data_IF_626440259610
#
_entry.id   IF_626440259610
#
_cell.length_a   1.000
_cell.length_b   1.000
_cell.length_c   1.000
_cell.angle_alpha   90.00
_cell.angle_beta   90.00
_cell.angle_gamma   90.00
#
_symmetry.space_group_name_H-M   'P 1'
#
loop_
_entity.id
_entity.type
_entity.pdbx_description
1 polymer ?
#
# COMPACT_ATOMS: atom_id res chain seq x y z
N UNK A 1 12.84 -12.51 68.27
CA UNK A 1 13.30 -11.65 67.45
C UNK A 1 14.77 -12.78 66.88
N UNK A 2 14.60 -12.67 65.89
CA UNK A 2 16.14 -13.29 64.82
C UNK A 2 16.17 -12.36 64.03
N UNK A 3 17.90 -11.88 64.43
CA UNK A 3 18.75 -11.02 63.53
C UNK A 3 19.06 -11.88 62.21
N UNK A 4 18.82 -11.89 60.88
CA UNK A 4 19.54 -12.48 59.83
C UNK A 4 21.20 -11.83 60.03
N UNK A 5 22.45 -12.50 60.10
CA UNK A 5 23.68 -11.91 59.89
C UNK A 5 23.79 -11.63 58.24
N UNK A 6 23.87 -10.59 57.97
CA UNK A 6 24.34 -10.79 56.71
C UNK A 6 25.59 -11.50 55.89
N UNK A 7 25.54 -12.50 55.46
CA UNK A 7 27.15 -13.27 55.13
C UNK A 7 27.61 -12.60 53.70
N UNK A 8 28.84 -11.44 54.87
CA UNK A 8 30.07 -11.46 53.62
C UNK A 8 30.51 -11.87 52.55
N UNK A 9 29.40 -12.01 51.18
CA UNK A 9 29.76 -12.39 50.02
C UNK A 9 31.27 -11.93 49.75
N UNK A 10 32.84 -12.61 49.08
CA UNK A 10 33.57 -12.14 48.62
C UNK A 10 33.27 -11.34 47.12
N UNK A 11 34.11 -10.05 47.66
CA UNK A 11 33.44 -8.93 46.15
C UNK A 11 33.39 -9.69 44.76
N UNK A 12 32.39 -9.57 43.81
CA UNK A 12 32.59 -9.78 42.96
C UNK A 12 33.80 -8.87 41.90
N UNK A 13 34.26 -10.93 40.58
CA UNK A 13 35.03 -10.52 40.41
C UNK A 13 35.53 -9.23 39.49
N UNK A 14 36.89 -8.49 39.66
CA UNK A 14 36.93 -7.12 38.69
C UNK A 14 36.80 -8.24 37.20
N UNK A 15 35.69 -7.87 36.51
CA UNK A 15 36.01 -8.28 35.11
C UNK A 15 36.03 -6.80 34.63
N UNK A 16 37.01 -6.86 33.52
CA UNK A 16 37.33 -5.49 32.62
C UNK A 16 36.17 -5.17 32.55
N UNK A 17 36.38 -4.19 32.44
CA UNK A 17 35.44 -2.51 31.83
C UNK A 17 34.56 -2.91 30.50
N UNK A 18 35.08 -3.24 29.68
CA UNK A 18 34.65 -3.91 28.20
C UNK A 18 33.52 -5.31 28.57
N UNK A 19 33.55 -5.92 29.56
CA UNK A 19 32.40 -6.95 29.55
C UNK A 19 31.16 -6.42 30.51
N UNK A 20 30.86 -5.29 31.28
CA UNK A 20 29.76 -4.99 31.58
C UNK A 20 28.86 -3.98 30.70
N UNK A 21 29.18 -3.20 30.07
CA UNK A 21 28.62 -2.51 29.31
C UNK A 21 28.05 -2.51 27.85
N UNK A 22 28.69 -3.48 27.29
CA UNK A 22 29.19 -4.18 25.66
C UNK A 22 27.66 -4.43 25.38
N UNK A 23 26.73 -5.32 26.10
CA UNK A 23 25.78 -6.28 25.83
C UNK A 23 24.55 -5.33 25.53
N UNK A 24 24.17 -4.38 26.73
CA UNK A 24 23.44 -3.45 26.74
C UNK A 24 23.46 -2.59 26.07
N UNK A 25 24.93 -2.08 25.53
CA UNK A 25 24.64 -1.40 24.56
C UNK A 25 24.95 -1.70 22.53
N UNK A 26 25.26 -3.10 22.74
CA UNK A 26 24.89 -3.42 21.63
C UNK A 26 22.90 -4.26 21.15
N UNK A 27 22.85 -4.39 22.15
CA UNK A 27 21.33 -4.57 22.17
C UNK A 27 20.75 -3.42 21.85
N UNK A 28 20.46 -2.38 21.96
CA UNK A 28 20.38 -0.62 22.37
C UNK A 28 20.49 -0.41 20.97
N UNK A 29 21.30 -0.52 20.11
CA UNK A 29 21.80 -0.57 18.71
C UNK A 29 20.88 -1.38 17.93
N UNK A 30 20.77 -2.43 18.29
CA UNK A 30 20.27 -3.60 16.93
C UNK A 30 18.47 -3.19 17.21
N UNK A 31 17.87 -2.91 18.32
CA UNK A 31 16.59 -2.27 18.85
C UNK A 31 16.39 -1.29 17.50
N UNK A 32 17.27 -0.40 18.19
CA UNK A 32 17.25 1.08 16.83
C UNK A 32 17.36 0.78 16.00
N UNK A 33 18.27 -0.23 15.10
CA UNK A 33 18.01 -0.21 13.50
C UNK A 33 17.32 -1.40 13.43
N UNK A 34 16.51 -1.91 14.05
CA UNK A 34 15.28 -2.99 13.75
C UNK A 34 14.03 -2.15 13.92
N UNK A 35 13.98 -0.87 14.57
CA UNK A 35 13.15 -0.39 14.83
C UNK A 35 13.14 0.96 13.51
N UNK A 36 14.09 1.38 13.00
CA UNK A 36 14.08 2.28 11.95
C UNK A 36 13.70 1.69 10.36
N UNK A 37 14.47 0.50 10.23
CA UNK A 37 14.03 -0.81 9.07
C UNK A 37 12.64 -0.37 8.99
N UNK A 38 12.34 -1.29 10.24
CA UNK A 38 10.75 -1.78 10.23
C UNK A 38 10.02 -0.58 9.51
N UNK A 39 10.28 0.85 10.35
CA UNK A 39 9.41 2.37 9.36
C UNK A 39 9.83 2.51 8.36
N UNK A 40 11.02 2.59 7.63
CA UNK A 40 11.31 2.77 6.28
C UNK A 40 10.58 1.30 5.58
N UNK A 41 11.08 0.27 5.65
CA UNK A 41 9.96 -0.64 4.85
C UNK A 41 8.21 -0.12 4.68
N UNK A 42 7.86 -0.17 6.06
CA UNK A 42 6.08 0.31 5.81
C UNK A 42 6.45 1.53 5.08
N UNK A 43 7.12 2.78 4.91
CA UNK A 43 7.11 4.16 4.49
C UNK A 43 7.52 3.63 3.00
N UNK A 44 8.14 3.06 2.78
CA UNK A 44 8.76 2.37 1.07
C UNK A 44 7.45 2.01 0.59
N UNK A 45 6.41 0.63 1.23
CA UNK A 45 5.62 -0.31 0.66
C UNK A 45 4.63 1.26 0.33
N UNK A 46 4.33 1.74 1.47
CA UNK A 46 3.25 3.02 1.24
C UNK A 46 3.16 3.55 0.16
N UNK A 47 4.47 3.79 -0.43
CA UNK A 47 5.00 5.17 -1.12
C UNK A 47 5.08 3.99 -2.87
N UNK A 48 5.74 3.34 -2.65
CA UNK A 48 6.11 2.46 -4.41
C UNK A 48 4.64 1.49 -4.29
N UNK A 49 3.95 1.14 -3.29
CA UNK A 49 2.92 0.20 -3.69
C UNK A 49 1.54 0.67 -3.20
N UNK A 50 1.19 1.16 -2.00
CA UNK A 50 -0.07 1.90 -2.07
C UNK A 50 -0.42 2.87 -3.09
N UNK A 51 0.20 3.80 -2.72
CA UNK A 51 -0.16 5.38 -3.06
C UNK A 51 -0.08 5.60 -4.93
N UNK A 52 0.68 4.35 -6.29
CA UNK A 52 0.74 4.65 -7.05
C UNK A 52 -0.74 3.71 -7.96
N UNK A 53 -1.15 2.32 -6.88
CA UNK A 53 -2.26 1.90 -7.36
C UNK A 53 -3.50 3.14 -6.94
N UNK A 54 -3.47 3.60 -5.92
CA UNK A 54 -4.25 4.91 -5.65
C UNK A 54 -4.27 5.86 -7.20
N UNK A 55 -3.24 6.19 -6.83
CA UNK A 55 -3.12 7.01 -8.24
C UNK A 55 -3.69 6.64 -9.98
N UNK A 56 -3.56 5.16 -10.24
CA UNK A 56 -3.56 5.03 -11.56
C UNK A 56 -5.10 4.87 -11.41
N UNK A 57 -5.66 4.60 -10.24
CA UNK A 57 -7.59 4.08 -10.45
C UNK A 57 -8.09 5.65 -10.07
N UNK A 58 -7.25 6.71 -9.71
CA UNK A 58 -7.58 8.30 -9.83
C UNK A 58 -7.84 8.49 -11.04
N UNK A 59 -5.93 8.30 -11.75
CA UNK A 59 -5.82 8.79 -13.17
C UNK A 59 -6.95 8.50 -14.36
N UNK A 60 -7.45 6.59 -14.20
CA UNK A 60 -7.99 6.54 -14.61
C UNK A 60 -9.49 6.97 -14.85
N UNK A 61 -9.75 6.85 -13.74
CA UNK A 61 -11.53 7.67 -13.33
C UNK A 61 -11.70 9.02 -13.67
N UNK A 62 -10.41 9.80 -13.60
CA UNK A 62 -10.75 11.52 -14.18
C UNK A 62 -11.25 11.97 -15.25
N UNK A 63 -10.65 10.67 -16.60
CA UNK A 63 -11.33 11.25 -17.43
C UNK A 63 -12.55 9.84 -18.30
N UNK A 64 -12.67 9.28 -17.23
CA UNK A 64 -13.56 7.68 -17.73
C UNK A 64 -14.54 8.31 -18.24
N UNK A 65 -14.70 8.08 -19.80
CA UNK A 65 -16.32 8.25 -20.35
C UNK A 65 -17.01 6.82 -20.28
N UNK A 66 -18.02 6.24 -19.70
CA UNK A 66 -18.54 5.27 -19.90
C UNK A 66 -19.17 4.84 -21.18
N UNK A 67 -19.68 5.69 -21.99
CA UNK A 67 -20.44 5.29 -23.05
C UNK A 67 -19.20 5.12 -24.31
N UNK A 68 -18.30 5.75 -24.36
CA UNK A 68 -17.16 5.24 -25.26
C UNK A 68 -16.64 4.38 -25.00
N UNK A 69 -16.43 3.81 -23.52
CA UNK A 69 -15.40 2.42 -23.19
C UNK A 69 -16.76 1.15 -23.20
N UNK A 70 -18.09 1.69 -23.54
CA UNK A 70 -18.87 0.47 -23.28
C UNK A 70 -19.00 0.39 -25.31
N UNK A 71 -19.37 1.43 -25.52
CA UNK A 71 -19.21 1.33 -27.55
C UNK A 71 -18.51 0.72 -27.85
N UNK A 72 -17.44 0.38 -27.29
CA UNK A 72 -15.80 0.28 -27.82
C UNK A 72 -15.93 -1.15 -27.82
N UNK A 73 -16.79 -1.53 -26.30
CA UNK A 73 -17.10 -2.86 -25.90
C UNK A 73 -17.97 -3.66 -26.53
N UNK A 74 -18.80 -3.22 -27.70
CA UNK A 74 -20.36 -3.58 -28.03
C UNK A 74 -19.74 -3.62 -29.06
N UNK A 75 -18.85 -2.93 -30.32
CA UNK A 75 -18.10 -2.66 -31.41
C UNK A 75 -17.50 -4.01 -31.12
N UNK A 76 -16.72 -4.41 -30.62
CA UNK A 76 -15.85 -5.40 -30.32
C UNK A 76 -16.50 -6.92 -30.31
N UNK A 77 -17.64 -7.00 -30.57
CA UNK A 77 -18.49 -7.94 -29.83
C UNK A 77 -18.54 -8.70 -28.74
N UNK A 78 -17.82 -7.92 -27.73
CA UNK A 78 -17.66 -8.86 -26.26
C UNK A 78 -19.04 -8.84 -25.68
N UNK A 79 -19.79 -8.02 -25.80
CA UNK A 79 -21.24 -8.30 -25.03
C UNK A 79 -22.59 -9.30 -25.66
N UNK A 80 -22.39 -9.95 -25.18
CA UNK A 80 -23.72 -10.90 -25.77
C UNK A 80 -24.92 -10.56 -25.87
N UNK A 81 -25.14 -9.86 -24.89
CA UNK A 81 -26.79 -8.71 -24.55
C UNK A 81 -26.84 -7.78 -25.47
N UNK A 82 -25.80 -7.52 -26.29
CA UNK A 82 -25.48 -6.37 -26.96
C UNK A 82 -25.11 -6.42 -28.27
N UNK A 83 -25.38 -7.10 -29.68
CA UNK A 83 -24.68 -7.58 -30.43
C UNK A 83 -24.10 -6.59 -31.46
N UNK A 84 -23.08 -6.55 -31.83
CA UNK A 84 -22.58 -4.75 -32.41
C UNK A 84 -22.91 -5.12 -33.85
N UNK A 85 -24.11 -5.80 -34.14
CA UNK A 85 -25.59 -5.28 -35.12
C UNK A 85 -26.25 -4.37 -34.66
N UNK A 86 -26.43 -3.78 -33.12
CA UNK A 86 -28.15 -3.21 -33.04
C UNK A 86 -27.66 -1.97 -32.85
N UNK A 87 -26.15 -1.58 -32.53
CA UNK A 87 -25.91 -0.08 -32.25
C UNK A 87 -25.37 0.63 -33.04
N UNK A 88 -25.28 0.12 -34.28
CA UNK A 88 -24.93 0.97 -35.75
C UNK A 88 -26.55 2.04 -35.97
N UNK A 89 -27.84 1.36 -35.33
CA UNK A 89 -28.93 1.16 -35.52
C UNK A 89 -29.43 2.25 -34.99
N UNK A 90 -29.02 2.29 -34.06
CA UNK A 90 -29.24 3.42 -32.69
C UNK A 90 -28.69 4.87 -32.79
N UNK A 91 -27.18 4.47 -32.89
CA UNK A 91 -26.42 5.56 -33.35
C UNK A 91 -26.71 7.20 -34.62
N UNK A 92 -27.30 6.54 -35.41
CA UNK A 92 -27.87 6.74 -36.52
C UNK A 92 -28.98 7.48 -36.62
N UNK A 93 -29.64 6.88 -35.57
CA UNK A 93 -31.48 7.44 -35.32
C UNK A 93 -31.22 8.98 -33.87
N UNK A 94 -30.13 8.43 -33.18
CA UNK A 94 -30.27 9.39 -32.43
C UNK A 94 -29.50 10.51 -32.94
N UNK A 95 -28.45 10.82 -33.72
CA UNK A 95 -28.34 11.67 -34.62
C UNK A 95 -29.43 12.58 -35.37
N UNK A 96 -29.94 11.63 -36.50
CA UNK A 96 -30.82 12.42 -37.36
C UNK A 96 -32.10 12.93 -36.20
N UNK A 97 -32.50 12.89 -34.85
CA UNK A 97 -33.47 13.17 -34.21
C UNK A 97 -32.95 14.36 -33.25
N UNK A 98 -31.25 14.42 -32.99
CA UNK A 98 -31.11 15.95 -32.77
C UNK A 98 -31.02 16.78 -34.26
N UNK A 99 -30.63 16.39 -34.92
CA UNK A 99 -30.11 17.36 -36.46
C UNK A 99 -31.89 18.04 -36.90
N UNK A 100 -32.74 17.53 -36.30
CA UNK A 100 -34.25 17.59 -36.53
C UNK A 100 -34.93 18.55 -35.78
N UNK A 101 -34.03 18.87 -34.53
CA UNK A 101 -34.94 19.46 -33.35
C UNK A 101 -33.66 20.93 -33.40
N UNK A 102 -32.65 21.13 -34.30
CA UNK A 102 -32.32 22.03 -34.61
C UNK A 102 -32.68 23.36 -35.23
#
# INVERSE_FOLDING_TARGET
MSSKSKSKGKPPPKLPPQLFFNHRQMALRNVAVAAGSALFAALAFNLLHNKPRKKKYRDFYSNYDWEKSFLRMAEGGYLHSCPPCSLKDDEEKDDADKKKKK
#
